data_IF_006323677381
#
_entry.id   IF_006323677381
#
_cell.length_a   1.000
_cell.length_b   1.000
_cell.length_c   1.000
_cell.angle_alpha   90.00
_cell.angle_beta   90.00
_cell.angle_gamma   90.00
#
_symmetry.space_group_name_H-M   'P 1'
#
loop_
_entity.id
_entity.type
_entity.pdbx_description
1 polymer ?
#
# COMPACT_ATOMS: atom_id res chain seq x y z
N UNK A 1 -12.94 1.59 5.47
CA UNK A 1 -12.25 0.57 5.23
C UNK A 1 -10.80 0.18 6.18
N UNK A 2 -9.90 1.48 6.54
CA UNK A 2 -8.88 0.92 7.61
C UNK A 2 -9.41 0.34 9.06
N UNK A 3 -10.42 1.36 9.68
CA UNK A 3 -11.28 0.52 10.49
C UNK A 3 -11.97 -0.59 10.74
N UNK A 4 -12.32 -1.01 9.99
CA UNK A 4 -13.30 -2.29 9.54
C UNK A 4 -11.89 -3.48 9.89
N UNK A 5 -11.10 -2.79 8.82
CA UNK A 5 -9.78 -4.04 9.04
C UNK A 5 -9.41 -4.77 10.91
N UNK A 6 -9.22 -5.75 10.92
CA UNK A 6 -8.91 -6.55 12.39
C UNK A 6 -7.65 -6.81 12.21
N UNK A 7 -6.96 -6.27 13.30
CA UNK A 7 -5.49 -6.50 13.37
C UNK A 7 -4.69 -7.74 13.20
N UNK A 8 -3.52 -7.26 12.29
CA UNK A 8 -3.00 -8.37 11.52
C UNK A 8 -3.42 -8.37 10.19
N UNK A 9 -4.51 -7.68 9.93
CA UNK A 9 -5.02 -7.60 8.43
C UNK A 9 -4.09 -6.43 7.66
N UNK A 10 -4.18 -7.33 6.24
CA UNK A 10 -3.73 -6.30 5.45
C UNK A 10 -4.50 -5.33 4.63
N UNK A 11 -4.15 -4.22 4.43
CA UNK A 11 -4.70 -3.13 3.29
C UNK A 11 -3.90 -2.89 2.36
N UNK A 12 -4.34 -2.90 0.82
CA UNK A 12 -3.51 -2.73 -0.12
C UNK A 12 -4.42 -1.83 -1.08
N UNK A 13 -3.70 -0.53 -1.26
CA UNK A 13 -4.68 0.93 -2.29
C UNK A 13 -3.98 1.33 -3.50
N UNK A 14 -4.36 1.30 -4.82
CA UNK A 14 -3.65 1.20 -5.73
C UNK A 14 -4.55 3.02 -6.65
N UNK A 15 -3.51 3.66 -7.09
CA UNK A 15 -4.05 4.70 -7.30
C UNK A 15 -2.91 5.00 -8.45
N UNK A 16 -3.59 6.19 -9.82
CA UNK A 16 -3.07 6.44 -11.30
C UNK A 16 -3.27 8.11 -10.98
N UNK A 17 -3.71 8.86 -9.83
CA UNK A 17 -3.73 10.20 -9.82
C UNK A 17 -3.15 11.12 -9.13
N UNK A 18 -2.58 12.40 -9.17
CA UNK A 18 -1.74 12.82 -8.04
C UNK A 18 -2.38 13.13 -7.03
N UNK A 19 -3.99 13.59 -7.25
CA UNK A 19 -4.22 13.79 -5.55
C UNK A 19 -4.37 12.94 -4.81
N UNK A 20 -5.02 11.87 -5.34
CA UNK A 20 -5.07 10.32 -4.74
C UNK A 20 -3.54 9.73 -4.46
N UNK A 21 -2.56 9.85 -4.90
CA UNK A 21 -1.42 9.79 -4.16
C UNK A 21 -0.77 10.51 -3.45
N UNK A 22 -0.99 11.73 -3.21
CA UNK A 22 -1.18 12.42 -2.16
C UNK A 22 -1.91 11.96 -1.00
N UNK A 23 -2.88 11.46 -0.94
CA UNK A 23 -3.19 10.71 -0.04
C UNK A 23 -3.25 9.40 0.34
N UNK A 24 -2.44 8.68 -0.49
CA UNK A 24 -1.71 8.04 0.07
C UNK A 24 -0.41 7.64 0.54
N UNK A 25 0.61 8.89 0.19
CA UNK A 25 1.36 9.08 0.62
C UNK A 25 1.32 9.92 2.28
N UNK A 26 0.03 10.13 3.13
CA UNK A 26 -0.27 10.63 4.21
C UNK A 26 -0.73 9.76 4.61
N UNK A 27 -1.49 8.10 4.19
CA UNK A 27 -1.90 7.67 4.45
C UNK A 27 -0.36 6.51 5.23
N UNK A 28 0.55 6.71 4.26
CA UNK A 28 1.49 6.08 4.65
C UNK A 28 2.68 6.37 5.57
N UNK A 29 2.33 7.50 5.57
CA UNK A 29 3.00 8.56 6.94
C UNK A 29 2.32 8.47 8.15
N UNK A 30 1.31 8.21 8.87
CA UNK A 30 0.61 7.84 9.89
C UNK A 30 0.51 6.37 9.81
N UNK A 31 0.48 5.25 8.64
CA UNK A 31 0.10 3.89 9.11
C UNK A 31 1.43 3.12 9.09
N UNK A 32 2.85 3.41 7.94
CA UNK A 32 3.75 3.22 7.68
C UNK A 32 3.10 2.11 6.95
N UNK A 33 3.75 1.33 6.43
CA UNK A 33 4.06 -0.04 4.98
C UNK A 33 4.58 0.61 4.29
N UNK A 34 4.91 -0.24 2.56
CA UNK A 34 5.24 0.19 1.66
C UNK A 34 4.27 0.54 0.71
N UNK A 35 5.36 2.05 0.13
CA UNK A 35 4.53 2.53 -1.40
C UNK A 35 5.36 2.42 -2.28
N UNK A 36 4.77 1.57 -3.14
CA UNK A 36 5.60 1.31 -4.87
C UNK A 36 4.99 2.34 -5.84
N UNK A 37 6.00 2.19 -6.34
CA UNK A 37 5.20 3.38 -8.21
C UNK A 37 5.87 2.20 -9.15
N UNK A 38 4.76 1.98 -10.00
CA UNK A 38 5.08 1.02 -11.09
C UNK A 38 4.80 1.30 -12.15
N UNK A 39 5.87 1.51 -13.31
CA UNK A 39 5.67 2.32 -14.58
C UNK A 39 6.01 0.79 -15.49
N UNK A 40 4.76 0.10 -16.32
CA UNK A 40 5.46 -0.62 -17.25
C UNK A 40 5.17 -0.12 -18.49
N UNK A 41 5.78 -1.09 -19.57
CA UNK A 41 5.57 -0.31 -20.94
C UNK A 41 5.01 -2.27 -21.61
N UNK A 42 4.17 -1.69 -22.83
CA UNK A 42 4.20 -3.30 -23.64
C UNK A 42 4.77 -2.74 -25.36
N UNK A 43 5.19 -3.95 -25.82
CA UNK A 43 5.86 -4.01 -26.96
C UNK A 43 4.58 -3.50 -28.12
N UNK A 44 4.84 -2.93 -28.67
CA UNK A 44 3.44 -2.22 -29.61
C UNK A 44 4.43 -1.93 -30.89
N UNK A 45 3.51 -2.80 -32.37
CA UNK A 45 3.98 -1.75 -33.84
C UNK A 45 4.14 -0.44 -33.76
N UNK A 46 5.16 -0.20 -34.89
CA UNK A 46 5.36 1.66 -34.34
C UNK A 46 5.64 1.10 -35.62
N UNK A 47 5.08 1.38 -37.30
CA UNK A 47 5.20 0.88 -38.56
C UNK A 47 5.71 -0.79 -38.92
N UNK A 48 7.35 -0.75 -39.46
CA UNK A 48 7.58 -1.86 -39.71
C UNK A 48 8.78 -2.61 -38.83
N UNK A 49 8.50 -1.89 -37.46
CA UNK A 49 9.21 -1.77 -35.97
C UNK A 49 8.20 -2.11 -35.08
N UNK A 50 9.09 -2.47 -34.16
CA UNK A 50 8.78 -2.24 -32.49
C UNK A 50 9.05 -1.46 -31.19
N UNK A 51 8.18 -0.81 -30.91
CA UNK A 51 8.13 -0.15 -30.17
C UNK A 51 7.48 0.00 -28.56
N UNK A 52 8.27 0.58 -27.57
CA UNK A 52 7.25 0.58 -26.18
C UNK A 52 5.83 1.88 -26.20
N UNK A 53 5.14 1.17 -25.92
CA UNK A 53 3.71 1.91 -25.29
C UNK A 53 3.89 2.07 -23.82
N UNK A 54 4.23 3.05 -22.85
CA UNK A 54 3.89 3.44 -21.47
C UNK A 54 2.93 3.05 -21.10
N UNK A 55 2.08 2.14 -20.25
CA UNK A 55 1.49 2.51 -19.70
C UNK A 55 1.08 3.60 -18.61
N UNK A 56 -0.02 3.96 -17.95
CA UNK A 56 -0.18 5.24 -16.68
C UNK A 56 0.97 4.26 -15.48
N UNK A 57 1.57 5.41 -15.17
CA UNK A 57 1.77 4.75 -13.57
C UNK A 57 1.11 4.00 -12.76
N UNK A 58 1.09 3.18 -11.64
CA UNK A 58 0.05 2.80 -10.57
C UNK A 58 0.85 3.22 -9.33
N UNK A 59 0.87 3.75 -8.35
CA UNK A 59 1.19 4.01 -7.29
C UNK A 59 0.13 2.81 -6.32
N UNK A 60 1.11 1.87 -5.70
CA UNK A 60 0.20 1.25 -4.65
C UNK A 60 0.88 1.25 -3.35
N UNK A 61 0.00 1.39 -2.52
CA UNK A 61 0.52 1.41 -0.94
C UNK A 61 -0.24 -0.28 0.12
N UNK A 62 0.36 -0.94 0.55
CA UNK A 62 0.65 -1.46 1.15
C UNK A 62 0.71 -1.67 2.61
N UNK A 63 -0.25 -2.13 3.36
CA UNK A 63 0.11 -1.88 4.95
C UNK A 63 -0.53 -3.28 5.51
N UNK A 64 0.44 -3.48 6.84
CA UNK A 64 -0.29 -4.29 7.85
C UNK A 64 -0.26 -4.10 9.00
N UNK A 65 -1.98 -4.05 9.56
CA UNK A 65 -2.17 -3.09 10.77
C UNK A 65 -1.85 -4.00 11.79
N UNK A 66 -1.16 -3.16 12.35
CA UNK A 66 -0.39 -3.79 13.76
C UNK A 66 -0.92 -4.76 14.72
N UNK A 67 -0.69 -6.16 15.19
CA UNK A 67 -1.54 -6.87 15.84
C UNK A 67 -2.13 -6.11 17.08
N UNK A 68 -2.90 -6.03 17.71
CA UNK A 68 -3.52 -5.43 19.08
C UNK A 68 -2.32 -5.87 20.16
N UNK A 69 -1.47 -5.47 20.56
CA UNK A 69 -0.59 -5.99 21.82
C UNK A 69 -1.77 -6.35 22.75
N UNK A 70 -1.98 -7.31 23.13
CA UNK A 70 -2.29 -7.95 23.89
C UNK A 70 -1.82 -7.90 25.50
N UNK A 71 -2.26 -6.42 25.84
CA UNK A 71 -1.91 -6.54 27.65
C UNK A 71 -2.30 -8.01 28.26
N UNK A 72 -1.42 -8.93 28.10
CA UNK A 72 -1.71 -9.52 29.26
C UNK A 72 -1.16 -9.23 30.74
N UNK A 73 -1.80 -8.51 31.39
CA UNK A 73 -1.92 -7.91 32.95
C UNK A 73 -1.69 -9.61 33.31
N UNK A 74 -0.73 -9.92 33.74
CA UNK A 74 0.01 -10.74 34.74
C UNK A 74 -0.01 -9.86 36.36
N UNK A 75 -1.02 -10.09 36.75
CA UNK A 75 -1.42 -9.89 38.30
C UNK A 75 -1.00 -10.86 38.74
N UNK A 76 0.33 -11.01 38.84
CA UNK A 76 1.37 -12.15 39.97
C UNK A 76 0.94 -11.79 41.06
N UNK A 77 0.44 -11.77 42.07
CA UNK A 77 0.23 -12.27 43.63
C UNK A 77 1.77 -12.28 44.05
N UNK A 78 1.72 -11.92 45.12
CA UNK A 78 3.32 -12.33 45.67
C UNK A 78 3.21 -11.19 47.18
N UNK A 79 2.02 -11.68 48.02
CA UNK A 79 2.62 -11.02 49.36
C UNK A 79 2.82 -10.48 50.42
#
# INVERSE_FOLDING_TARGET
CWEALRPGGRLVANTVTLESEALLAGRHAAYGGELVRLAVAHAVPVGGFTGWRQAMPVTQWSVVKSPESGVRSDKGDRS
#
